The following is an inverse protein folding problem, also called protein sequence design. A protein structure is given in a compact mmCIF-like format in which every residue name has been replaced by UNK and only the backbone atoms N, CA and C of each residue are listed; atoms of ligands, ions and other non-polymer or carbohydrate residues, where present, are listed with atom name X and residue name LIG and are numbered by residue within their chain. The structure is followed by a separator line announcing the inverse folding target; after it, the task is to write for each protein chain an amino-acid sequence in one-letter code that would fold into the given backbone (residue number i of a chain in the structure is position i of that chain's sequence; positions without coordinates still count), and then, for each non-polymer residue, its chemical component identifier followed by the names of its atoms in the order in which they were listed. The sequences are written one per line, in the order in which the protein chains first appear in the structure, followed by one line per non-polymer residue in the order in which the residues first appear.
data_IF_342664479232
#
_entry.id   IF_342664479232
#
_cell.length_a   1.000
_cell.length_b   1.000
_cell.length_c   1.000
_cell.angle_alpha   90.00
_cell.angle_beta   90.00
_cell.angle_gamma   90.00
#
_symmetry.space_group_name_H-M   'P 1'
#
loop_
_entity.id
_entity.type
_entity.pdbx_description
1 polymer ?
#
# COMPACT_ATOMS: atom_id res chain seq x y z
N UNK A 1 -5.64 39.78 19.95
CA UNK A 1 -5.97 39.71 18.66
C UNK A 1 -6.07 37.93 18.25
N UNK A 2 -7.60 37.74 18.49
CA UNK A 2 -7.65 36.05 18.33
C UNK A 2 -7.12 35.83 16.54
N UNK A 3 -6.85 34.62 16.47
CA UNK A 3 -6.17 34.33 15.15
C UNK A 3 -7.04 34.43 14.15
N UNK A 4 -6.90 34.97 13.03
CA UNK A 4 -8.05 35.24 11.56
C UNK A 4 -8.03 33.55 10.98
N UNK A 5 -7.05 32.76 10.99
CA UNK A 5 -6.88 32.37 10.17
C UNK A 5 -6.21 30.64 11.25
N UNK A 6 -6.80 29.12 10.87
CA UNK A 6 -6.59 28.35 11.31
C UNK A 6 -6.13 27.08 10.31
N UNK A 7 -5.25 26.06 10.51
CA UNK A 7 -5.05 25.06 9.32
C UNK A 7 -5.32 23.88 10.02
N UNK A 8 -5.96 22.80 10.04
CA UNK A 8 -5.95 21.40 10.33
C UNK A 8 -5.06 20.48 9.33
N UNK A 9 -4.80 19.91 9.69
CA UNK A 9 -3.94 18.71 8.85
C UNK A 9 -4.08 17.43 9.50
N UNK A 10 -5.22 15.93 8.40
CA UNK A 10 -4.97 14.66 9.02
C UNK A 10 -4.70 14.14 7.54
N UNK A 11 -4.31 12.66 8.24
CA UNK A 11 -3.96 11.66 7.32
C UNK A 11 -5.17 10.87 7.61
N UNK A 12 -5.40 10.25 6.06
CA UNK A 12 -6.62 8.94 6.37
C UNK A 12 -5.73 7.92 5.63
N UNK A 13 -5.80 6.68 6.11
CA UNK A 13 -5.23 5.51 6.19
C UNK A 13 -6.27 4.11 5.67
N UNK A 14 -6.69 4.02 4.86
CA UNK A 14 -7.31 3.11 4.50
C UNK A 14 -6.84 1.93 3.18
N UNK A 15 -7.41 0.16 3.02
CA UNK A 15 -7.20 -0.48 2.24
C UNK A 15 -8.43 -0.65 1.26
N UNK A 16 -9.05 0.05 1.64
CA UNK A 16 -10.45 0.19 0.31
C UNK A 16 -10.88 1.45 -0.23
N UNK A 17 -10.55 1.73 -1.53
CA UNK A 17 -10.77 3.04 -1.88
C UNK A 17 -12.34 3.69 -1.85
N UNK A 18 -13.24 2.91 -1.62
CA UNK A 18 -14.38 3.15 -1.21
C UNK A 18 -14.44 3.56 0.10
N UNK A 19 -13.81 3.23 0.92
CA UNK A 19 -14.21 3.33 2.46
C UNK A 19 -13.38 4.91 2.59
N UNK A 20 -12.26 5.01 1.56
CA UNK A 20 -11.38 6.36 1.79
C UNK A 20 -12.24 7.59 0.99
N UNK A 21 -13.37 7.25 0.10
CA UNK A 21 -14.02 8.13 0.08
C UNK A 21 -15.28 8.47 0.45
N UNK A 22 -15.39 7.73 1.14
CA UNK A 22 -17.00 7.83 2.20
C UNK A 22 -16.06 8.87 3.66
N UNK A 23 -14.66 8.53 4.07
CA UNK A 23 -14.04 9.17 4.75
C UNK A 23 -14.02 10.42 4.50
N UNK A 24 -13.15 10.38 3.51
CA UNK A 24 -13.01 11.77 3.01
C UNK A 24 -14.62 12.82 2.90
N UNK A 25 -15.38 12.13 2.63
CA UNK A 25 -16.90 12.93 2.15
C UNK A 25 -17.71 13.53 3.39
N UNK A 26 -17.41 11.96 4.25
CA UNK A 26 -17.74 12.65 6.07
C UNK A 26 -17.29 13.78 6.83
N UNK A 27 -15.45 13.47 6.40
CA UNK A 27 -15.15 15.00 7.32
C UNK A 27 -15.14 16.52 6.31
N UNK A 28 -16.05 16.09 5.27
CA UNK A 28 -16.02 17.64 4.45
C UNK A 28 -17.25 18.03 5.53
N UNK A 29 -18.09 17.04 5.06
CA UNK A 29 -19.84 17.15 5.68
C UNK A 29 -19.68 17.74 7.23
N UNK A 30 -18.86 17.21 8.08
CA UNK A 30 -18.56 18.04 9.71
C UNK A 30 -17.85 18.99 9.07
N UNK A 31 -17.11 19.45 8.63
CA UNK A 31 -16.67 20.72 8.45
C UNK A 31 -17.25 21.70 8.21
N UNK A 32 -18.35 21.45 7.18
CA UNK A 32 -19.07 21.74 6.40
C UNK A 32 -20.23 22.42 7.86
N UNK A 33 -20.76 21.71 8.51
CA UNK A 33 -21.77 21.98 9.29
C UNK A 33 -21.19 22.33 10.65
N UNK A 34 -19.97 22.15 10.79
CA UNK A 34 -19.44 23.33 12.12
C UNK A 34 -19.03 24.65 11.70
N UNK A 35 -18.39 24.43 10.25
CA UNK A 35 -18.16 26.34 9.43
C UNK A 35 -20.01 27.19 9.71
N UNK A 36 -20.76 26.38 9.58
CA UNK A 36 -22.20 26.94 9.15
C UNK A 36 -22.52 27.12 11.10
N UNK A 37 -22.17 26.38 11.56
CA UNK A 37 -22.96 26.81 13.46
C UNK A 37 -21.88 27.71 13.49
N UNK A 38 -20.48 28.28 12.98
CA UNK A 38 -19.86 29.24 13.81
C UNK A 38 -19.44 30.57 12.78
N UNK A 39 -20.10 30.47 11.77
CA UNK A 39 -19.92 31.64 10.68
C UNK A 39 -18.60 31.53 10.16
N UNK A 40 -18.11 30.77 9.93
CA UNK A 40 -16.76 30.27 9.85
C UNK A 40 -16.73 30.54 7.92
N UNK A 41 -15.85 30.43 7.15
CA UNK A 41 -15.09 29.80 5.88
C UNK A 41 -14.45 28.98 6.36
N UNK A 42 -14.19 27.63 5.37
CA UNK A 42 -13.06 27.02 5.08
C UNK A 42 -12.51 26.46 3.64
N UNK A 43 -11.58 26.33 3.47
CA UNK A 43 -10.96 25.73 2.53
C UNK A 43 -10.43 24.30 2.34
N UNK A 44 -10.60 22.96 1.50
CA UNK A 44 -10.27 21.69 1.82
C UNK A 44 -9.28 21.33 0.71
N UNK A 45 -7.98 21.36 1.30
CA UNK A 45 -7.34 20.57 -0.02
C UNK A 45 -6.49 19.02 0.28
N UNK A 46 -6.52 18.15 -0.83
CA UNK A 46 -6.11 16.93 -0.48
C UNK A 46 -4.85 16.84 -1.54
N UNK A 47 -3.49 16.01 -0.74
CA UNK A 47 -2.52 16.06 -1.36
C UNK A 47 -2.02 14.08 -1.16
N UNK A 48 -1.29 14.00 -2.21
CA UNK A 48 -1.03 12.51 -1.66
C UNK A 48 -2.19 11.32 -1.54
N UNK A 49 -2.93 11.31 -2.60
CA UNK A 49 -3.95 10.38 -2.74
C UNK A 49 -3.18 9.03 -3.42
N UNK A 50 -2.94 8.04 -2.65
CA UNK A 50 -2.80 7.06 -3.23
C UNK A 50 -3.50 6.05 -2.89
N UNK A 51 -3.89 5.19 -4.35
CA UNK A 51 -5.06 3.80 -3.70
C UNK A 51 -4.45 3.62 -3.57
N UNK A 52 -5.16 2.33 -3.30
CA UNK A 52 -5.23 0.94 -2.72
C UNK A 52 -4.63 0.02 -3.51
N UNK A 53 -3.22 -0.44 -3.19
CA UNK A 53 -2.18 -1.62 -3.94
C UNK A 53 -3.45 -2.72 -3.55
N UNK A 54 -3.99 -3.77 -5.15
CA UNK A 54 -4.55 -4.59 -5.13
C UNK A 54 -3.53 -5.49 -5.81
N UNK A 55 -3.62 -6.81 -5.37
CA UNK A 55 -3.24 -7.98 -6.27
C UNK A 55 -4.52 -8.40 -7.11
N UNK A 56 -3.82 -8.31 -8.62
CA UNK A 56 -4.72 -9.44 -9.14
C UNK A 56 -4.90 -11.19 -8.89
N UNK A 57 -5.94 -11.79 -8.47
CA UNK A 57 -5.86 -12.86 -8.28
C UNK A 57 -5.19 -14.05 -9.54
N UNK A 58 -5.31 -14.36 -10.81
CA UNK A 58 -4.02 -14.39 -11.59
C UNK A 58 -2.37 -14.55 -11.53
N UNK A 59 -2.23 -13.33 -10.76
CA UNK A 59 -0.89 -13.05 -10.61
C UNK A 59 -0.44 -13.97 -9.52
N UNK A 60 -1.64 -13.77 -7.95
CA UNK A 60 -1.31 -14.14 -6.94
C UNK A 60 -0.97 -15.91 -7.68
N UNK A 61 -1.66 -16.47 -8.07
CA UNK A 61 -1.61 -18.07 -9.06
C UNK A 61 -0.76 -18.31 -8.91
N UNK A 62 -0.27 -17.69 -9.90
CA UNK A 62 1.68 -17.43 -10.61
C UNK A 62 2.15 -17.51 -9.49
N UNK A 63 2.28 -16.53 -8.33
CA UNK A 63 2.80 -16.83 -7.26
C UNK A 63 3.06 -17.85 -6.49
N UNK A 64 2.21 -18.71 -6.29
CA UNK A 64 1.48 -19.23 -5.21
C UNK A 64 2.64 -20.97 -6.39
N UNK A 65 2.27 -20.79 -7.80
CA UNK A 65 2.86 -21.95 -8.83
C UNK A 65 4.47 -21.91 -8.34
N UNK A 66 5.28 -20.53 -8.96
CA UNK A 66 6.50 -20.62 -8.87
C UNK A 66 7.09 -20.67 -7.34
N UNK A 67 6.44 -20.62 -5.86
CA UNK A 67 7.08 -20.83 -4.85
C UNK A 67 7.08 -22.36 -4.83
N UNK A 68 5.80 -22.65 -5.21
CA UNK A 68 5.51 -23.99 -5.18
C UNK A 68 7.01 -25.09 -5.68
N UNK A 69 7.31 -24.60 -7.12
CA UNK A 69 7.94 -24.74 -7.66
C UNK A 69 9.96 -24.80 -7.52
N UNK A 70 10.08 -23.57 -6.78
CA UNK A 70 11.09 -23.45 -5.68
C UNK A 70 11.11 -23.93 -4.25
N UNK A 71 10.31 -24.68 -4.32
CA UNK A 71 10.10 -25.15 -2.87
C UNK A 71 10.42 -23.76 -1.54
N UNK A 72 9.93 -22.97 -1.97
CA UNK A 72 9.75 -21.81 -0.92
C UNK A 72 8.38 -21.59 -0.73
N UNK A 73 8.75 -21.79 1.46
CA UNK A 73 7.24 -21.40 2.16
C UNK A 73 6.85 -20.14 1.76
N UNK A 74 5.75 -19.74 1.76
CA UNK A 74 4.53 -18.88 1.81
C UNK A 74 3.62 -18.78 2.49
N UNK A 75 3.35 -17.66 3.03
CA UNK A 75 2.30 -17.67 4.04
C UNK A 75 1.38 -15.93 3.06
N UNK A 76 -0.37 -16.52 3.25
CA UNK A 76 -1.38 -15.60 3.15
C UNK A 76 -1.30 -14.52 4.38
N UNK A 77 -0.90 -12.98 4.08
CA UNK A 77 -0.93 -12.02 5.50
C UNK A 77 -2.72 -12.07 6.06
N UNK A 78 -2.55 -12.22 7.32
CA UNK A 78 -4.10 -11.94 7.49
C UNK A 78 -4.48 -10.60 7.54
N UNK A 79 -3.84 -9.77 7.37
CA UNK A 79 -3.99 -8.32 7.10
C UNK A 79 -3.20 -7.56 6.07
N UNK A 80 -3.77 -6.33 5.28
CA UNK A 80 -2.51 -6.25 4.40
C UNK A 80 -1.61 -5.22 4.89
N UNK A 81 -0.86 -4.31 3.97
CA UNK A 81 0.45 -4.00 4.68
C UNK A 81 -0.11 -2.70 4.85
N UNK A 82 0.31 -2.01 6.40
CA UNK A 82 0.00 -0.54 6.52
C UNK A 82 0.49 0.70 5.90
N UNK A 83 1.63 0.65 5.21
CA UNK A 83 2.29 1.34 4.42
C UNK A 83 1.64 1.69 2.80
N UNK A 84 1.66 2.80 2.64
CA UNK A 84 1.03 2.71 1.59
C UNK A 84 2.19 2.97 0.43
N UNK A 85 1.53 2.17 -0.96
CA UNK A 85 2.84 1.74 -1.59
C UNK A 85 2.41 2.29 -3.38
N UNK A 86 3.35 3.05 -3.95
CA UNK A 86 2.82 3.84 -5.34
C UNK A 86 2.95 3.08 -6.41
N UNK A 87 2.96 1.16 -6.44
CA UNK A 87 2.64 0.53 -7.34
C UNK A 87 1.45 -0.02 -7.24
N UNK A 88 0.48 0.29 -6.45
CA UNK A 88 -0.85 1.07 -6.54
C UNK A 88 -1.18 1.71 -8.39
N UNK A 89 -0.47 2.68 -8.33
CA UNK A 89 -0.77 3.42 -9.97
C UNK A 89 -0.39 2.19 -10.96
N UNK A 90 -0.15 1.41 -11.13
CA UNK A 90 0.16 0.10 -11.90
C UNK A 90 -0.65 -0.70 -11.42
N UNK A 91 -1.26 -1.45 -10.84
CA UNK A 91 -2.24 -2.67 -10.08
C UNK A 91 -3.42 -1.96 -10.65
N UNK A 92 -3.70 -0.60 -10.45
CA UNK A 92 -5.44 -0.23 -10.87
C UNK A 92 -5.28 -0.04 -12.52
N UNK A 93 -4.10 0.07 -13.35
CA UNK A 93 -4.17 -0.22 -14.86
C UNK A 93 -4.04 -1.71 -15.45
N UNK A 94 -3.00 -2.53 -14.41
CA UNK A 94 -2.74 -3.65 -15.19
C UNK A 94 -3.05 -4.96 -13.94
N UNK A 95 -2.90 -6.32 -14.27
CA UNK A 95 -2.52 -6.83 -13.69
C UNK A 95 -1.83 -7.39 -12.92
N UNK A 96 -1.61 -7.25 -11.48
CA UNK A 96 -0.33 -7.08 -10.57
C UNK A 96 -0.12 -7.77 -9.93
N UNK A 97 0.82 -8.18 -8.89
CA UNK A 97 0.93 -8.37 -7.77
C UNK A 97 2.14 -7.81 -7.07
N UNK A 98 2.09 -7.33 -5.55
CA UNK A 98 2.79 -6.85 -5.13
C UNK A 98 2.92 -7.54 -3.79
N UNK A 99 4.21 -8.21 -3.14
CA UNK A 99 4.70 -9.65 -2.41
C UNK A 99 5.49 -9.30 -2.10
N UNK A 100 5.80 -9.30 -0.34
CA UNK A 100 6.76 -9.43 0.83
C UNK A 100 8.03 -10.90 0.19
N UNK A 101 9.20 -10.47 0.72
CA UNK A 101 10.50 -11.17 0.37
C UNK A 101 10.84 -11.30 2.16
N UNK A 102 10.99 -12.15 2.66
CA UNK A 102 11.13 -12.65 4.21
C UNK A 102 12.98 -12.50 4.41
N UNK A 103 13.21 -11.05 5.08
CA UNK A 103 14.48 -10.98 5.71
C UNK A 103 14.71 -11.88 6.68
N UNK A 104 13.71 -12.60 7.27
CA UNK A 104 13.52 -13.00 8.61
C UNK A 104 13.39 -12.27 9.51
N UNK A 105 12.66 -13.21 10.92
CA UNK A 105 12.20 -13.01 11.99
C UNK A 105 12.51 -11.79 12.90
N UNK A 106 13.67 -11.39 12.87
CA UNK A 106 14.57 -10.62 14.06
C UNK A 106 15.49 -9.74 13.40
N UNK A 107 14.92 -9.59 11.68
CA UNK A 107 15.74 -8.38 10.81
C UNK A 107 14.65 -7.37 11.51
N UNK A 108 15.55 -5.67 11.38
CA UNK A 108 14.94 -4.83 11.68
C UNK A 108 14.08 -4.12 10.35
N UNK A 109 13.19 -3.59 11.35
CA UNK A 109 12.08 -3.41 9.74
C UNK A 109 12.57 -2.09 8.85
N UNK A 110 11.70 -1.65 7.83
CA UNK A 110 12.10 -1.17 6.86
C UNK A 110 11.96 0.76 7.54
N UNK A 111 12.57 1.61 7.51
CA UNK A 111 13.07 2.49 8.18
C UNK A 111 13.84 2.81 9.19
N UNK A 112 14.13 1.50 9.95
CA UNK A 112 14.85 1.78 11.56
C UNK A 112 16.52 1.58 10.80
N UNK A 113 16.95 2.48 11.99
CA UNK A 113 18.31 3.35 11.44
C UNK A 113 19.11 2.13 11.53
N UNK A 114 19.19 0.90 11.69
CA UNK A 114 20.22 -0.23 12.11
C UNK A 114 19.61 -1.09 10.72
N UNK A 115 18.92 -0.84 9.79
CA UNK A 115 18.09 -1.32 8.93
C UNK A 115 19.74 -1.55 8.25
N UNK A 116 20.10 -3.06 7.86
CA UNK A 116 21.04 -3.54 6.63
C UNK A 116 20.16 -4.34 5.90
N UNK A 117 20.47 -4.13 4.34
CA UNK A 117 19.71 -5.02 3.52
C UNK A 117 20.12 -6.71 3.73
N UNK A 118 19.79 -7.58 3.53
CA UNK A 118 19.76 -8.88 4.00
C UNK A 118 20.49 -9.54 2.08
N UNK A 119 21.74 -8.75 2.09
CA UNK A 119 21.88 -9.70 0.68
C UNK A 119 21.82 -11.14 0.16
N UNK A 120 21.57 -12.05 1.74
CA UNK A 120 21.47 -13.16 1.42
C UNK A 120 19.96 -13.67 0.31
N UNK A 121 19.20 -13.04 0.60
CA UNK A 121 17.40 -12.54 -0.07
C UNK A 121 18.03 -12.77 -1.44
N UNK A 122 18.92 -11.93 -2.04
CA UNK A 122 18.86 -11.57 -3.40
C UNK A 122 18.85 -12.65 -4.22
N UNK A 123 19.53 -13.82 -4.32
CA UNK A 123 19.56 -14.97 -5.13
C UNK A 123 17.90 -15.67 -5.33
N UNK A 124 17.33 -15.91 -4.35
CA UNK A 124 15.82 -15.91 -4.04
C UNK A 124 14.74 -15.22 -4.86
N UNK A 125 15.34 -13.66 -4.49
CA UNK A 125 14.32 -12.66 -5.50
C UNK A 125 14.63 -12.69 -6.55
N UNK A 126 15.61 -13.69 -7.42
CA UNK A 126 15.92 -13.58 -8.58
C UNK A 126 15.61 -14.51 -9.12
N UNK A 127 15.68 -15.83 -8.69
CA UNK A 127 15.19 -17.05 -8.89
C UNK A 127 13.24 -16.69 -9.06
N UNK A 128 12.66 -16.17 -7.78
CA UNK A 128 11.09 -16.27 -8.29
C UNK A 128 10.92 -15.08 -9.63
N UNK A 129 11.72 -13.93 -9.59
CA UNK A 129 11.65 -13.58 -10.96
C UNK A 129 11.77 -13.94 -12.00
N UNK A 130 12.91 -14.74 -12.21
CA UNK A 130 13.11 -15.50 -13.56
C UNK A 130 12.10 -16.63 -13.84
N UNK A 131 11.82 -17.28 -12.61
CA UNK A 131 10.50 -18.41 -12.90
C UNK A 131 9.38 -17.54 -13.02
N UNK A 132 8.47 -16.34 -12.88
CA UNK A 132 7.31 -15.37 -13.10
C UNK A 132 7.78 -15.46 -14.57
N UNK A 133 9.11 -14.77 -15.15
CA UNK A 133 8.83 -14.24 -16.54
C UNK A 133 8.78 -15.94 -17.12
N UNK A 134 9.61 -17.09 -16.98
CA UNK A 134 10.05 -18.31 -17.43
C UNK A 134 8.17 -18.59 -17.60
N UNK A 135 7.29 -18.45 -16.65
CA UNK A 135 5.74 -18.77 -16.87
C UNK A 135 5.23 -18.28 -17.75
N UNK A 136 5.20 -16.74 -17.85
CA UNK A 136 4.29 -15.53 -18.17
C UNK A 136 4.71 -15.44 -19.69
N UNK A 137 6.29 -15.58 -20.25
CA UNK A 137 6.59 -15.47 -21.62
C UNK A 137 6.59 -17.48 -21.80
N UNK A 138 6.95 -18.20 -21.47
CA UNK A 138 7.30 -19.70 -22.01
C UNK A 138 8.16 -19.78 -22.92
N UNK A 139 9.41 -19.23 -22.24
CA UNK A 139 10.91 -18.95 -22.64
C UNK A 139 11.67 -19.84 -21.91
#
# INVERSE_FOLDING_TARGET
FPPAEAEVMATFRTHSDKVMQQLSQRAVEITEGLAATYNLKFIVDWVEKFPATKNNDDCVDILEEVAQKLDIDYIYRSQPFPWSEDFAYFTQKYKGAFFGIGAGEKHPQLHDEFYDFADEITEVCVEIFLEIINKILKV
#
